data_IF_505028144079
#
_entry.id   IF_505028144079
#
_cell.length_a   1.000
_cell.length_b   1.000
_cell.length_c   1.000
_cell.angle_alpha   90.00
_cell.angle_beta   90.00
_cell.angle_gamma   90.00
#
_symmetry.space_group_name_H-M   'P 1'
#
loop_
_entity.id
_entity.type
_entity.pdbx_description
1 polymer ?
#
# COMPACT_ATOMS: atom_id res chain seq x y z
N UNK A 1 -2.18 7.43 -17.10
CA UNK A 1 -1.25 7.05 -15.63
C UNK A 1 0.22 6.35 -16.41
N UNK A 2 1.20 6.86 -14.91
CA UNK A 2 2.60 7.28 -15.60
C UNK A 2 3.16 6.26 -14.67
N UNK A 3 4.37 5.57 -15.32
CA UNK A 3 5.02 4.42 -14.41
C UNK A 3 5.40 5.43 -12.93
N UNK A 4 5.75 6.47 -13.16
CA UNK A 4 6.18 7.23 -11.55
C UNK A 4 5.09 7.58 -11.04
N UNK A 5 3.35 7.52 -11.11
CA UNK A 5 2.33 7.39 -10.30
C UNK A 5 2.38 6.03 -9.70
N UNK A 6 2.47 5.09 -10.68
CA UNK A 6 2.43 3.58 -10.17
C UNK A 6 3.49 3.53 -9.28
N UNK A 7 4.82 3.78 -9.07
CA UNK A 7 6.00 3.79 -8.19
C UNK A 7 5.88 4.10 -6.83
N UNK A 8 4.31 5.03 -6.89
CA UNK A 8 4.36 5.38 -5.47
C UNK A 8 3.52 4.26 -4.59
N UNK A 9 2.74 3.42 -5.26
CA UNK A 9 1.53 2.96 -4.85
C UNK A 9 2.16 2.07 -3.40
N UNK A 10 3.27 1.47 -3.67
CA UNK A 10 3.79 0.78 -2.05
C UNK A 10 4.04 1.67 -1.53
N UNK A 11 4.74 2.85 -1.27
CA UNK A 11 5.20 4.23 -0.16
C UNK A 11 3.43 4.23 0.38
N UNK A 12 2.93 4.58 -0.71
CA UNK A 12 1.33 5.11 -0.47
C UNK A 12 0.43 4.07 0.76
N UNK A 13 0.47 2.97 0.44
CA UNK A 13 0.18 1.36 0.70
C UNK A 13 0.65 1.55 2.16
N UNK A 14 1.81 1.53 2.27
CA UNK A 14 2.46 1.59 3.44
C UNK A 14 2.60 2.79 4.36
N UNK A 15 2.20 4.06 3.98
CA UNK A 15 1.83 5.24 4.79
C UNK A 15 0.59 4.79 5.33
N UNK A 16 -0.70 4.49 4.33
CA UNK A 16 -1.87 4.30 4.85
C UNK A 16 -1.83 3.30 6.44
N UNK A 17 -1.22 1.97 6.26
CA UNK A 17 -0.90 1.13 7.10
C UNK A 17 -0.10 1.35 8.01
N UNK A 18 1.17 2.54 7.98
CA UNK A 18 1.41 3.14 9.30
C UNK A 18 0.38 4.27 9.77
N UNK A 19 -0.53 5.09 9.07
CA UNK A 19 -1.14 5.51 9.82
C UNK A 19 -2.65 4.76 10.32
N UNK A 20 -2.92 3.74 9.90
CA UNK A 20 -3.73 3.29 10.90
C UNK A 20 -3.56 2.29 11.99
N UNK A 21 -2.11 1.72 11.87
CA UNK A 21 -1.74 0.83 12.76
C UNK A 21 -0.79 1.81 13.78
N UNK A 22 -0.46 3.49 13.66
CA UNK A 22 -0.27 3.90 14.79
C UNK A 22 -1.19 4.05 15.92
N UNK A 23 -0.91 3.15 17.17
CA UNK A 23 -1.53 3.43 18.13
C UNK A 23 -0.65 4.18 18.98
N UNK A 24 -1.32 5.05 19.41
CA UNK A 24 -0.83 6.37 20.17
C UNK A 24 -1.50 5.54 21.47
N UNK A 25 0.00 5.14 22.24
CA UNK A 25 0.28 4.46 23.82
C UNK A 25 -0.23 5.70 24.97
N UNK A 26 -1.39 6.01 25.23
CA UNK A 26 -1.20 6.97 26.74
C UNK A 26 -0.54 5.92 27.52
N UNK A 27 -0.32 6.53 28.40
CA UNK A 27 -0.14 5.56 29.97
C UNK A 27 -0.88 6.00 31.48
N UNK A 28 -2.21 6.00 31.82
CA UNK A 28 -2.89 6.27 32.61
C UNK A 28 -2.19 5.36 33.69
N UNK A 29 -2.29 6.34 34.78
CA UNK A 29 -2.37 6.01 36.20
C UNK A 29 -3.36 5.34 36.73
N UNK A 30 -3.95 4.15 36.84
CA UNK A 30 -4.99 3.74 37.52
C UNK A 30 -4.70 3.71 39.04
N UNK A 31 -5.76 4.41 40.15
CA UNK A 31 -5.49 4.22 41.91
C UNK A 31 -7.01 4.05 42.29
N UNK A 32 -7.68 2.78 41.45
CA UNK A 32 -8.82 2.10 42.11
C UNK A 32 -8.12 1.18 43.11
N UNK A 33 -6.91 0.87 42.95
CA UNK A 33 -6.42 -0.28 44.37
C UNK A 33 -5.65 0.57 45.49
N UNK A 34 -5.79 1.81 45.25
CA UNK A 34 -5.20 2.21 46.54
C UNK A 34 -3.01 2.32 46.45
N UNK A 35 -2.66 2.11 44.83
CA UNK A 35 -1.60 1.84 44.36
C UNK A 35 -1.36 2.38 42.67
N UNK A 36 -0.70 3.04 42.32
CA UNK A 36 -0.50 3.80 40.85
C UNK A 36 -0.24 2.42 40.29
N UNK A 37 -1.23 1.96 39.38
CA UNK A 37 -1.07 1.05 38.99
C UNK A 37 -1.09 1.31 37.33
N UNK A 38 0.17 1.53 36.14
CA UNK A 38 0.25 1.98 34.65
C UNK A 38 -0.18 1.25 33.95
N UNK A 39 -1.63 1.52 33.61
CA UNK A 39 -2.30 1.08 32.45
C UNK A 39 -2.09 1.60 30.91
N UNK A 40 -2.02 0.83 29.95
CA UNK A 40 -1.81 1.59 28.19
C UNK A 40 -2.84 1.67 27.74
N UNK A 41 -3.50 2.79 27.83
CA UNK A 41 -4.73 3.14 26.53
C UNK A 41 -3.80 2.74 25.16
N UNK A 42 -4.31 1.91 24.46
CA UNK A 42 -4.34 2.37 23.14
C UNK A 42 -5.56 2.77 22.38
N UNK A 43 -4.84 4.16 21.65
CA UNK A 43 -5.84 5.03 20.88
C UNK A 43 -5.18 4.89 19.40
N UNK A 44 -6.43 4.58 18.84
CA UNK A 44 -5.96 5.66 17.83
C UNK A 44 -5.90 6.66 17.33
N UNK A 45 -4.75 7.28 16.78
CA UNK A 45 -4.34 8.78 16.53
C UNK A 45 -5.98 9.70 15.79
N UNK A 46 -6.54 9.66 16.56
CA UNK A 46 -8.42 10.43 15.82
C UNK A 46 -7.87 11.71 15.09
N UNK A 47 -6.96 12.02 15.09
CA UNK A 47 -6.44 13.79 14.68
C UNK A 47 -7.43 13.75 12.99
N UNK A 48 -8.43 14.94 13.12
CA UNK A 48 -8.54 15.38 12.14
C UNK A 48 -8.07 15.69 10.31
N UNK A 49 -6.15 15.64 11.04
CA UNK A 49 -5.50 16.04 9.67
C UNK A 49 -5.07 14.77 9.25
N UNK A 50 -4.86 13.33 10.36
CA UNK A 50 -4.38 11.91 10.06
C UNK A 50 -5.81 11.31 9.52
N UNK A 51 -7.00 11.74 9.98
CA UNK A 51 -8.14 11.10 8.68
C UNK A 51 -7.88 11.70 7.60
N UNK A 52 -7.70 12.87 7.64
CA UNK A 52 -8.32 13.50 6.19
C UNK A 52 -6.87 13.39 5.19
N UNK A 53 -5.65 12.99 5.81
CA UNK A 53 -4.35 12.25 5.18
C UNK A 53 -4.71 10.55 4.65
N UNK A 54 -5.47 10.35 6.07
CA UNK A 54 -6.18 8.41 4.89
C UNK A 54 -6.78 8.63 3.84
N UNK A 55 -7.66 9.27 4.40
CA UNK A 55 -9.34 9.55 3.06
C UNK A 55 -8.89 9.76 2.07
N UNK A 56 -7.25 10.69 1.80
CA UNK A 56 -6.58 10.85 0.39
C UNK A 56 -6.05 10.18 -0.06
N UNK A 57 -4.95 9.66 0.84
CA UNK A 57 -3.61 7.67 0.50
C UNK A 57 -5.14 6.92 -0.05
N UNK A 58 -6.38 6.57 0.42
CA UNK A 58 -7.10 5.54 0.11
C UNK A 58 -7.93 5.74 -1.29
N UNK A 59 -8.00 7.72 -1.08
CA UNK A 59 -8.87 7.86 -2.59
C UNK A 59 -7.78 7.47 -4.21
N UNK A 60 -6.96 7.82 -3.99
CA UNK A 60 -5.36 7.56 -4.91
C UNK A 60 -5.20 6.41 -5.26
N UNK A 61 -4.84 5.03 -4.09
CA UNK A 61 -4.74 4.00 -4.27
C UNK A 61 -6.42 2.97 -4.58
N UNK A 62 -7.57 3.85 -4.48
CA UNK A 62 -8.37 3.55 -5.23
C UNK A 62 -8.50 3.46 -6.87
N UNK A 63 -7.80 4.78 -7.11
CA UNK A 63 -7.59 5.19 -8.67
C UNK A 63 -6.97 4.59 -9.07
N UNK A 64 -5.97 4.31 -8.24
CA UNK A 64 -4.98 2.91 -8.80
C UNK A 64 -5.13 2.04 -9.04
N UNK A 65 -6.13 1.60 -8.36
CA UNK A 65 -6.65 0.07 -8.16
C UNK A 65 -7.49 0.21 -9.38
N UNK A 66 -8.70 0.61 -9.97
CA UNK A 66 -9.29 1.09 -11.07
C UNK A 66 -8.58 0.91 -12.07
N UNK A 67 -7.52 2.02 -11.94
CA UNK A 67 -6.45 1.62 -13.23
C UNK A 67 -5.63 0.50 -13.99
N UNK A 68 -5.65 -0.74 -12.78
CA UNK A 68 -5.02 -1.99 -12.82
C UNK A 68 -6.18 -2.72 -13.15
N UNK A 69 -7.56 -2.63 -12.81
CA UNK A 69 -8.46 -3.05 -13.41
C UNK A 69 -9.11 -2.82 -14.15
N UNK A 70 -8.87 -1.64 -15.13
CA UNK A 70 -9.62 -1.34 -16.17
C UNK A 70 -8.51 -1.76 -17.35
N UNK A 71 -7.57 -2.06 -17.19
CA UNK A 71 -6.30 -2.21 -18.10
C UNK A 71 -6.96 -3.81 -19.27
N UNK A 72 -7.24 -3.94 -19.89
CA UNK A 72 -7.72 -5.10 -21.06
C UNK A 72 -6.52 -5.80 -21.16
N UNK A 73 -5.70 -5.65 -21.56
CA UNK A 73 -4.35 -6.85 -21.92
C UNK A 73 -4.17 -7.64 -19.93
N UNK A 74 -4.84 -8.69 -20.41
CA UNK A 74 -4.93 -9.57 -19.60
C UNK A 74 -2.92 -9.94 -18.83
N UNK A 75 -2.24 -9.97 -19.67
CA UNK A 75 -1.14 -10.25 -19.56
C UNK A 75 -0.37 -9.14 -18.57
N UNK A 76 -0.61 -7.85 -19.09
CA UNK A 76 -0.18 -6.58 -18.37
C UNK A 76 -0.93 -6.37 -17.28
N UNK A 77 -2.16 -6.62 -16.70
CA UNK A 77 -2.99 -6.41 -15.52
C UNK A 77 -1.95 -7.68 -15.19
N UNK A 78 -2.39 -8.67 -14.81
CA UNK A 78 -1.34 -9.72 -14.33
C UNK A 78 -0.01 -9.35 -13.83
N UNK A 79 0.78 -8.79 -14.41
CA UNK A 79 1.90 -8.23 -14.20
C UNK A 79 2.04 -6.66 -13.20
N UNK A 80 0.83 -6.08 -13.31
CA UNK A 80 0.52 -4.44 -12.59
C UNK A 80 0.43 -5.05 -11.46
N UNK A 81 -0.58 -5.98 -10.92
CA UNK A 81 -1.09 -6.77 -10.18
C UNK A 81 -0.18 -7.43 -8.99
N UNK A 82 0.86 -8.19 -9.42
CA UNK A 82 2.05 -8.94 -8.69
C UNK A 82 2.96 -8.31 -8.94
N UNK A 83 3.26 -7.19 -9.35
CA UNK A 83 4.40 -6.42 -9.24
C UNK A 83 4.01 -5.11 -8.07
N UNK A 84 2.75 -4.36 -8.25
CA UNK A 84 2.32 -2.82 -7.58
C UNK A 84 1.52 -3.70 -6.68
N UNK A 85 0.52 -4.61 -6.32
CA UNK A 85 -0.62 -4.97 -5.19
C UNK A 85 -0.16 -5.96 -4.36
N UNK A 86 0.90 -6.69 -4.74
CA UNK A 86 1.21 -8.24 -3.94
C UNK A 86 2.92 -7.53 -3.72
N UNK A 87 3.79 -6.45 -4.03
CA UNK A 87 4.77 -6.05 -3.93
C UNK A 87 5.80 -7.08 -4.21
N UNK A 88 5.48 -7.86 -5.34
CA UNK A 88 6.58 -9.05 -5.69
C UNK A 88 7.80 -8.58 -6.72
N UNK A 89 9.06 -9.56 -6.26
CA UNK A 89 9.94 -8.76 -6.78
C UNK A 89 9.77 -9.65 -8.40
N UNK A 90 10.90 -8.92 -9.21
CA UNK A 90 11.07 -9.69 -10.90
C UNK A 90 11.32 -10.89 -10.57
N UNK A 91 11.93 -11.04 -9.47
CA UNK A 91 12.31 -12.71 -9.67
C UNK A 91 11.46 -13.63 -9.48
N UNK A 92 10.63 -13.06 -8.59
CA UNK A 92 9.41 -13.83 -8.12
C UNK A 92 8.31 -14.04 -8.92
N UNK A 93 8.32 -12.70 -9.73
CA UNK A 93 7.33 -12.93 -10.95
C UNK A 93 7.59 -13.86 -11.91
N UNK A 94 9.09 -13.51 -12.33
CA UNK A 94 9.40 -14.48 -13.13
C UNK A 94 9.51 -16.30 -12.80
N UNK A 95 9.53 -16.60 -11.95
CA UNK A 95 9.31 -17.97 -11.12
C UNK A 95 7.88 -18.27 -11.50
N UNK A 96 6.76 -17.44 -10.94
CA UNK A 96 5.75 -17.76 -10.99
C UNK A 96 5.02 -17.67 -12.57
N UNK A 97 5.70 -16.80 -13.43
CA UNK A 97 5.15 -16.87 -14.52
C UNK A 97 5.53 -17.89 -15.55
N UNK A 98 6.95 -18.64 -14.92
CA UNK A 98 7.68 -19.26 -15.84
C UNK A 98 8.37 -19.00 -16.95
N UNK A 99 8.72 -17.31 -16.74
CA UNK A 99 9.03 -16.47 -17.90
C UNK A 99 10.50 -15.61 -17.54
N UNK A 100 11.25 -15.09 -18.47
CA UNK A 100 12.69 -14.31 -18.08
C UNK A 100 11.90 -12.94 -17.58
N UNK A 101 12.92 -12.74 -16.47
CA UNK A 101 12.34 -11.51 -15.20
C UNK A 101 12.43 -10.26 -16.42
N UNK A 102 13.54 -10.32 -17.25
CA UNK A 102 14.18 -9.35 -18.60
C UNK A 102 12.92 -9.00 -19.29
N UNK A 103 12.36 -10.34 -20.04
CA UNK A 103 11.31 -9.80 -20.73
C UNK A 103 9.87 -9.50 -19.94
N UNK A 104 9.81 -9.98 -18.93
CA UNK A 104 8.52 -9.51 -18.29
C UNK A 104 8.44 -7.96 -17.71
N UNK A 105 10.02 -7.53 -17.65
CA UNK A 105 9.98 -6.04 -17.12
C UNK A 105 10.06 -4.88 -18.73
N UNK A 106 10.54 -5.91 -19.61
CA UNK A 106 10.55 -5.21 -21.14
C UNK A 106 8.92 -5.09 -21.10
N UNK A 107 8.72 -6.04 -21.12
CA UNK A 107 7.12 -6.05 -21.71
C UNK A 107 5.95 -4.91 -20.82
N UNK A 108 6.37 -5.07 -19.53
CA UNK A 108 5.51 -4.01 -18.66
C UNK A 108 5.83 -2.46 -19.39
N UNK A 109 7.37 -2.19 -18.91
CA UNK A 109 8.05 -0.88 -19.52
C UNK A 109 7.11 -0.37 -20.88
N UNK A 110 7.41 -0.99 -22.20
CA UNK A 110 6.36 -1.09 -23.62
C UNK A 110 4.94 -0.77 -23.21
N UNK A 111 4.43 -1.21 -22.26
CA UNK A 111 2.65 -1.77 -22.17
C UNK A 111 2.74 0.23 -21.44
N UNK A 112 3.33 0.11 -20.71
CA UNK A 112 3.47 1.49 -19.79
C UNK A 112 3.79 2.99 -21.20
N UNK A 113 4.52 2.79 -21.75
CA UNK A 113 4.83 3.90 -22.78
C UNK A 113 3.94 3.71 -24.30
N UNK A 114 3.47 3.05 -24.26
CA UNK A 114 2.40 3.02 -25.34
C UNK A 114 0.38 3.37 -24.68
N UNK A 115 0.63 3.07 -23.53
CA UNK A 115 -0.67 3.51 -22.93
C UNK A 115 -0.36 5.13 -22.39
#
# INVERSE_FOLDING_TARGET
MTRNELSCYHDLSVRLHTLQTEIVGDTAKDYSSGFPHSIMLRGVACDDKTQQEVKLLSEKLSVLDAYIDSVTDVRAKNLLDMHYRRNMTWWQIAKRTGRSFTAEKQYLYNFLKKA
#
